data_IF_367723428595
#
_entry.id   IF_367723428595
#
_cell.length_a   1.000
_cell.length_b   1.000
_cell.length_c   1.000
_cell.angle_alpha   90.00
_cell.angle_beta   90.00
_cell.angle_gamma   90.00
#
_symmetry.space_group_name_H-M   'P 1'
#
loop_
_entity.id
_entity.type
_entity.pdbx_description
1 polymer ?
#
# COMPACT_ATOMS: atom_id res chain seq x y z
N UNK A 1 29.66 48.41 -7.28
CA UNK A 1 30.06 46.59 -7.54
C UNK A 1 29.97 45.53 -6.36
N UNK A 2 29.96 46.33 -4.67
CA UNK A 2 29.61 45.91 -3.72
C UNK A 2 28.04 45.28 -3.76
N UNK A 3 27.22 45.73 -4.02
CA UNK A 3 25.58 45.57 -4.36
C UNK A 3 25.48 44.34 -4.90
N UNK A 4 26.07 44.81 -6.11
CA UNK A 4 25.83 43.31 -7.25
C UNK A 4 26.33 42.48 -6.70
N UNK A 5 27.87 42.13 -5.62
CA UNK A 5 28.42 41.13 -5.48
C UNK A 5 27.24 40.49 -3.93
N UNK A 6 27.10 41.75 -3.43
CA UNK A 6 25.91 41.04 -2.40
C UNK A 6 25.08 40.51 -2.58
N UNK A 7 24.48 40.49 -3.93
CA UNK A 7 23.04 40.34 -4.50
C UNK A 7 23.39 39.01 -5.08
N UNK A 8 24.78 38.62 -5.08
CA UNK A 8 24.83 37.50 -5.75
C UNK A 8 25.41 36.35 -4.81
N UNK A 9 25.71 36.55 -3.52
CA UNK A 9 25.97 36.11 -2.51
C UNK A 9 24.83 35.70 -1.98
N UNK A 10 23.59 36.43 -1.92
CA UNK A 10 22.56 36.45 -1.32
C UNK A 10 21.58 35.79 -2.05
N UNK A 11 21.71 35.29 -3.31
CA UNK A 11 20.89 34.27 -4.12
C UNK A 11 21.77 32.80 -4.40
N UNK A 12 22.82 33.12 -4.37
CA UNK A 12 24.04 31.50 -3.50
C UNK A 12 23.43 30.86 -2.69
N UNK A 13 22.77 31.97 -1.42
CA UNK A 13 22.97 30.93 -0.54
C UNK A 13 21.33 31.06 -0.41
N UNK A 14 20.47 31.23 -0.94
CA UNK A 14 19.39 30.85 -1.50
C UNK A 14 19.04 29.83 -1.84
N UNK A 15 19.91 29.70 -3.33
CA UNK A 15 19.51 28.44 -3.72
C UNK A 15 20.10 27.12 -3.13
N UNK A 16 21.35 27.12 -2.33
CA UNK A 16 21.62 26.20 -1.62
C UNK A 16 20.89 25.85 -0.26
N UNK A 17 20.24 26.37 0.21
CA UNK A 17 18.46 26.08 1.19
C UNK A 17 17.89 25.83 0.55
N UNK A 18 17.25 25.76 -0.57
CA UNK A 18 16.29 25.60 -1.36
C UNK A 18 16.85 23.96 -1.71
N UNK A 19 17.70 23.50 -2.47
CA UNK A 19 18.34 22.78 -2.56
C UNK A 19 18.44 21.65 -1.07
N UNK A 20 19.12 21.91 -0.06
CA UNK A 20 18.89 21.41 0.75
C UNK A 20 17.36 20.64 1.64
N UNK A 21 16.63 21.82 1.77
CA UNK A 21 15.45 21.52 1.46
C UNK A 21 14.76 20.15 0.79
N UNK A 22 15.20 20.22 -0.51
CA UNK A 22 14.53 19.48 -1.62
C UNK A 22 15.06 18.51 -1.90
N UNK A 23 16.63 18.26 -0.96
CA UNK A 23 17.03 16.81 -1.01
C UNK A 23 16.52 16.37 0.53
N UNK A 24 16.36 16.80 1.46
CA UNK A 24 15.68 16.11 2.70
C UNK A 24 14.22 15.41 2.10
N UNK A 25 13.69 16.16 1.79
CA UNK A 25 12.11 15.71 1.01
C UNK A 25 11.99 14.89 0.23
N UNK A 26 13.19 14.83 -0.73
CA UNK A 26 13.33 13.23 -1.75
C UNK A 26 13.63 12.23 -0.91
N UNK A 27 14.71 12.41 -0.02
CA UNK A 27 15.38 11.11 0.88
C UNK A 27 14.22 10.97 1.83
N UNK A 28 13.20 11.69 2.28
CA UNK A 28 11.86 11.17 2.79
C UNK A 28 10.78 10.44 2.41
N UNK A 29 10.68 11.15 1.27
CA UNK A 29 10.27 10.68 0.36
C UNK A 29 9.96 8.91 -0.34
N UNK A 30 11.59 9.16 -0.56
CA UNK A 30 12.17 7.48 -0.71
C UNK A 30 12.14 6.53 0.53
N UNK A 31 12.13 6.78 1.57
CA UNK A 31 12.21 6.22 2.87
C UNK A 31 10.46 6.06 2.69
N UNK A 32 9.51 6.50 2.86
CA UNK A 32 8.25 6.24 2.49
C UNK A 32 7.81 5.07 1.55
N UNK A 33 8.85 5.26 0.07
CA UNK A 33 8.53 4.26 -0.92
C UNK A 33 8.68 3.11 -0.52
N UNK A 34 10.10 3.21 0.24
CA UNK A 34 10.61 1.65 0.59
C UNK A 34 9.56 0.93 1.42
N UNK A 35 9.31 1.74 2.41
CA UNK A 35 8.19 1.11 3.17
C UNK A 35 7.12 0.84 2.77
N UNK A 36 6.39 1.69 1.81
CA UNK A 36 5.54 1.04 1.16
C UNK A 36 5.65 -0.15 0.23
N UNK A 37 7.18 0.00 -0.73
CA UNK A 37 7.19 -1.23 -1.09
C UNK A 37 7.00 -2.71 0.06
N UNK A 38 8.07 -2.35 1.12
CA UNK A 38 8.44 -3.41 2.05
C UNK A 38 6.88 -3.96 2.36
N UNK A 39 5.71 -3.25 2.45
CA UNK A 39 4.51 -3.76 2.83
C UNK A 39 3.60 -4.67 1.86
N UNK A 40 3.89 -3.75 0.65
CA UNK A 40 3.03 -4.66 -0.61
C UNK A 40 3.66 -5.98 -0.91
N UNK A 41 5.24 -6.08 -0.30
CA UNK A 41 6.13 -7.53 -0.48
C UNK A 41 5.63 -8.13 0.66
N UNK A 42 5.29 -7.49 1.49
CA UNK A 42 4.74 -8.71 2.71
C UNK A 42 3.29 -9.14 2.63
N UNK A 43 2.71 -8.52 1.60
CA UNK A 43 1.39 -8.46 1.70
C UNK A 43 1.21 -10.04 0.71
N UNK A 44 2.24 -9.76 -0.52
CA UNK A 44 2.26 -11.03 -1.60
C UNK A 44 3.05 -12.39 -1.01
N UNK A 45 3.60 -12.47 0.10
CA UNK A 45 4.51 -13.18 1.06
C UNK A 45 3.31 -13.83 1.87
N UNK A 46 2.52 -13.17 2.31
CA UNK A 46 1.23 -13.25 3.43
C UNK A 46 0.06 -14.27 1.96
N UNK A 47 0.03 -13.80 1.22
CA UNK A 47 -0.96 -14.41 0.25
C UNK A 47 0.27 -15.97 -0.29
N UNK A 48 1.04 -15.97 -0.07
CA UNK A 48 2.03 -17.10 -0.77
C UNK A 48 2.16 -17.66 0.59
N UNK A 49 3.11 -17.66 1.99
CA UNK A 49 3.58 -18.26 2.60
C UNK A 49 2.96 -17.98 3.92
N UNK A 50 2.45 -17.52 4.44
CA UNK A 50 1.85 -17.47 5.26
C UNK A 50 1.15 -18.42 5.97
N UNK A 51 0.56 -18.59 7.71
CA UNK A 51 -0.14 -19.56 8.19
C UNK A 51 -1.84 -19.22 7.79
N UNK A 52 -1.96 -18.28 7.49
CA UNK A 52 -3.47 -18.11 6.43
C UNK A 52 -3.53 -17.80 4.75
N UNK A 53 -2.44 -18.43 4.70
CA UNK A 53 -2.01 -18.63 2.87
C UNK A 53 -3.40 -19.30 2.09
N UNK A 54 -3.50 -20.36 2.53
CA UNK A 54 -5.03 -21.18 2.57
C UNK A 54 -6.42 -20.33 1.93
N UNK A 55 -6.41 -19.25 2.60
CA UNK A 55 -7.66 -18.34 2.46
C UNK A 55 -7.35 -17.80 0.74
N UNK A 56 -6.49 -18.13 0.31
CA UNK A 56 -6.11 -17.31 -0.81
C UNK A 56 -6.16 -18.01 -2.23
N UNK A 57 -7.09 -18.94 -1.91
CA UNK A 57 -7.80 -19.84 -3.29
C UNK A 57 -8.65 -18.86 -4.39
N UNK A 58 -7.87 -19.37 -6.10
CA UNK A 58 -8.46 -18.78 -6.77
C UNK A 58 -10.09 -18.28 -6.94
N UNK A 59 -10.76 -19.56 -6.17
CA UNK A 59 -12.16 -19.65 -6.78
C UNK A 59 -13.00 -19.78 -5.32
N UNK A 60 -12.20 -19.06 -4.24
CA UNK A 60 -13.18 -18.72 -2.88
C UNK A 60 -12.76 -17.41 -2.61
N UNK A 61 -14.05 -17.04 -1.55
CA UNK A 61 -13.74 -15.61 -1.32
C UNK A 61 -13.85 -16.04 0.72
N UNK A 62 -14.03 -16.59 0.81
CA UNK A 62 -14.15 -17.14 2.36
C UNK A 62 -12.96 -16.17 3.38
N UNK A 63 -14.02 -14.92 3.88
CA UNK A 63 -12.65 -14.04 5.15
C UNK A 63 -13.03 -12.30 4.50
N UNK A 64 -13.55 -12.61 3.41
CA UNK A 64 -13.47 -11.30 2.54
C UNK A 64 -14.60 -10.84 2.97
N UNK A 65 -14.16 -9.52 3.19
CA UNK A 65 -15.83 -8.33 3.58
C UNK A 65 -15.86 -6.94 2.65
N UNK A 66 -16.85 -6.64 2.28
CA UNK A 66 -17.51 -5.27 1.43
C UNK A 66 -16.12 -4.24 2.23
N UNK A 67 -16.46 -4.16 3.68
CA UNK A 67 -15.62 -2.62 4.35
C UNK A 67 -14.42 -3.26 4.81
N UNK A 68 -14.06 -4.33 4.72
CA UNK A 68 -12.55 -5.15 4.88
C UNK A 68 -13.18 -5.29 6.38
N UNK A 69 -12.42 -6.97 6.75
CA UNK A 69 -12.43 -7.28 7.83
C UNK A 69 -11.54 -6.50 8.96
N UNK A 70 -11.96 -6.11 10.27
CA UNK A 70 -11.05 -5.79 11.14
C UNK A 70 -10.40 -6.74 12.10
N UNK A 71 -10.00 -7.43 12.21
CA UNK A 71 -9.63 -8.57 12.74
C UNK A 71 -10.35 -9.55 13.94
N UNK A 72 -11.89 -9.29 14.06
CA UNK A 72 -12.25 -10.05 15.17
C UNK A 72 -12.24 -11.44 14.88
N UNK A 73 -12.18 -11.78 13.46
CA UNK A 73 -11.35 -13.07 13.38
C UNK A 73 -10.44 -12.98 12.71
N UNK A 74 -8.79 -12.82 13.69
CA UNK A 74 -7.20 -12.41 13.41
C UNK A 74 -6.96 -13.00 12.47
N UNK A 75 -7.32 -14.07 11.55
CA UNK A 75 -7.01 -14.28 10.43
C UNK A 75 -7.51 -13.82 8.75
N UNK A 76 -8.67 -12.60 9.09
CA UNK A 76 -8.94 -12.02 7.93
C UNK A 76 -8.80 -10.53 7.89
N UNK A 77 -7.92 -10.47 9.28
CA UNK A 77 -7.77 -8.53 9.07
C UNK A 77 -6.94 -8.25 7.93
N UNK A 78 -7.62 -7.19 7.36
CA UNK A 78 -7.37 -6.76 5.97
C UNK A 78 -7.80 -7.52 4.62
N UNK A 79 -8.68 -8.29 4.82
CA UNK A 79 -9.34 -8.62 3.72
C UNK A 79 -10.40 -8.26 3.46
N UNK A 80 -10.51 -7.86 1.78
CA UNK A 80 -11.63 -7.00 1.68
C UNK A 80 -12.17 -7.02 0.38
N UNK A 81 -13.49 -7.33 0.32
CA UNK A 81 -14.06 -7.33 -1.09
C UNK A 81 -13.73 -6.21 -2.04
N UNK A 82 -13.74 -5.97 -3.15
CA UNK A 82 -13.74 -4.96 -4.35
C UNK A 82 -14.73 -4.55 -4.11
N UNK A 83 -15.20 -2.68 -3.51
CA UNK A 83 -16.10 -2.33 -3.80
C UNK A 83 -16.68 -1.67 -4.60
N UNK A 84 -17.78 -0.74 -5.36
CA UNK A 84 -17.58 -0.43 -6.13
C UNK A 84 -16.49 0.42 -7.07
N UNK A 85 -16.95 0.69 -8.58
CA UNK A 85 -16.20 1.38 -9.39
C UNK A 85 -16.29 2.54 -8.82
N UNK A 86 -17.34 3.50 -8.11
CA UNK A 86 -17.40 4.92 -7.90
C UNK A 86 -17.10 5.26 -6.44
N UNK A 87 -16.73 4.18 -6.02
CA UNK A 87 -16.49 4.60 -4.06
C UNK A 87 -15.49 2.49 -3.99
N UNK A 88 -13.95 2.88 -4.44
CA UNK A 88 -13.39 1.58 -3.99
C UNK A 88 -13.04 1.52 -2.28
N UNK A 89 -12.97 0.38 -2.12
CA UNK A 89 -12.84 0.05 -0.74
C UNK A 89 -11.39 0.89 -0.13
N UNK A 90 -9.95 0.39 -1.07
CA UNK A 90 -9.03 0.98 -0.78
C UNK A 90 -9.15 2.91 -0.61
N UNK A 91 -10.04 3.04 -1.23
CA UNK A 91 -9.98 4.83 -1.22
C UNK A 91 -10.86 5.08 0.17
N UNK A 92 -11.69 4.66 0.66
CA UNK A 92 -12.76 5.00 2.02
C UNK A 92 -11.97 4.49 3.55
N UNK A 93 -10.60 3.52 3.26
CA UNK A 93 -9.91 2.90 4.36
C UNK A 93 -9.15 4.18 4.80
N UNK A 94 -8.84 4.38 6.14
CA UNK A 94 -7.83 5.44 6.71
C UNK A 94 -6.96 4.37 7.03
N UNK A 95 -5.47 4.43 6.29
CA UNK A 95 -4.41 3.59 6.82
C UNK A 95 -3.46 4.37 7.50
N UNK A 96 -3.99 5.65 8.06
CA UNK A 96 -2.63 6.06 8.60
C UNK A 96 -3.15 6.01 10.50
N UNK A 97 -3.77 5.55 10.25
CA UNK A 97 -4.71 5.00 11.91
C UNK A 97 -3.98 3.53 12.23
N UNK A 98 -2.92 3.52 13.65
CA UNK A 98 -2.55 2.42 14.07
C UNK A 98 -3.35 2.11 15.37
N UNK A 99 -4.70 2.30 15.61
CA UNK A 99 -5.67 2.33 16.85
C UNK A 99 -6.34 0.79 16.48
N UNK A 100 -6.83 0.18 17.30
CA UNK A 100 -7.70 -0.88 17.64
C UNK A 100 -8.92 -0.64 16.69
N UNK A 101 -9.40 -2.31 15.94
CA UNK A 101 -10.08 -1.74 14.57
C UNK A 101 -9.80 -1.65 13.34
N UNK A 102 -8.58 -0.48 12.81
CA UNK A 102 -7.79 -0.54 11.90
C UNK A 102 -7.67 -1.87 11.14
N UNK A 103 -8.44 -1.84 9.94
CA UNK A 103 -8.73 -2.90 9.06
C UNK A 103 -7.63 -3.00 7.96
N UNK A 104 -6.64 -2.51 8.14
CA UNK A 104 -5.27 -2.75 7.56
C UNK A 104 -4.78 -3.68 8.37
N UNK A 105 -3.82 -4.40 7.49
CA UNK A 105 -2.58 -5.20 8.54
C UNK A 105 -1.43 -4.17 8.91
N UNK A 106 -0.74 -4.23 9.59
CA UNK A 106 0.74 -4.02 9.80
C UNK A 106 1.58 -4.48 9.34
N UNK A 107 2.90 -4.25 8.76
CA UNK A 107 3.66 -5.47 8.18
C UNK A 107 4.59 -5.99 8.92
N UNK A 108 4.39 -7.45 8.65
CA UNK A 108 5.16 -8.46 9.52
C UNK A 108 3.95 -9.21 10.36
N UNK A 109 2.72 -8.85 10.74
CA UNK A 109 2.02 -9.62 11.03
C UNK A 109 1.48 -10.23 10.93
N UNK A 110 1.48 -11.24 9.67
CA UNK A 110 1.36 -12.88 9.07
C UNK A 110 2.44 -13.29 8.84
N UNK A 111 3.24 -12.75 8.64
CA UNK A 111 4.55 -13.24 8.12
C UNK A 111 5.71 -13.30 8.58
N UNK A 112 5.91 -12.01 10.01
CA UNK A 112 6.44 -12.45 11.31
C UNK A 112 7.42 -11.72 10.98
N UNK A 113 8.72 -10.84 9.96
CA UNK A 113 9.10 -10.00 9.44
C UNK A 113 8.98 -9.00 10.53
N UNK A 114 10.14 -8.00 10.79
CA UNK A 114 10.92 -6.81 11.27
C UNK A 114 10.66 -6.06 10.68
N UNK A 115 10.64 -4.74 10.82
CA UNK A 115 10.76 -3.25 9.80
C UNK A 115 11.39 -2.73 11.30
N UNK A 116 12.91 -2.29 10.95
CA UNK A 116 13.22 -0.64 12.09
C UNK A 116 11.97 0.37 11.72
N UNK A 117 11.88 1.03 12.53
CA UNK A 117 10.94 2.11 12.75
C UNK A 117 11.12 3.36 13.83
N UNK A 118 10.43 4.70 13.78
CA UNK A 118 10.86 5.06 15.02
C UNK A 118 12.16 6.89 14.19
N UNK A 119 12.93 6.89 15.47
CA UNK A 119 13.60 8.22 15.13
C UNK A 119 14.74 7.89 13.90
N UNK A 120 15.17 9.21 13.16
CA UNK A 120 16.14 9.33 12.69
C UNK A 120 15.70 9.08 11.11
N UNK A 121 16.71 8.34 10.60
CA UNK A 121 16.07 8.01 8.99
C UNK A 121 14.92 6.47 8.89
N UNK A 122 14.37 6.46 9.53
CA UNK A 122 13.50 5.70 9.97
C UNK A 122 12.03 5.37 9.63
N UNK A 123 11.30 5.27 8.80
CA UNK A 123 9.44 5.09 8.79
C UNK A 123 9.46 5.54 10.20
N UNK A 124 8.43 6.71 10.28
CA UNK A 124 7.45 7.10 11.59
C UNK A 124 7.21 6.42 11.90
N UNK A 125 6.10 5.26 11.07
CA UNK A 125 5.13 4.45 11.37
C UNK A 125 5.60 3.17 10.74
N UNK A 126 5.03 1.89 11.35
CA UNK A 126 4.73 0.49 10.44
C UNK A 126 4.35 0.37 9.27
N UNK A 127 4.28 0.27 8.02
CA UNK A 127 3.92 0.23 6.87
C UNK A 127 2.68 -0.46 6.86
N UNK A 128 1.61 -0.78 6.18
CA UNK A 128 0.22 -1.26 6.40
C UNK A 128 -0.33 -1.55 4.75
N UNK A 129 -0.98 -2.99 4.76
CA UNK A 129 -1.17 -2.79 3.94
C UNK A 129 -2.89 -3.50 3.88
N UNK A 130 -3.62 -3.85 2.69
CA UNK A 130 -5.12 -4.60 3.04
C UNK A 130 -4.99 -5.30 1.43
N UNK A 131 -5.44 -6.78 1.22
CA UNK A 131 -5.81 -7.29 0.25
C UNK A 131 -6.95 -7.21 -0.46
N UNK A 132 -7.58 -6.84 -1.31
CA UNK A 132 -8.93 -6.96 -1.68
C UNK A 132 -9.20 -8.06 -3.27
N UNK A 133 -10.11 -8.83 -2.58
CA UNK A 133 -9.94 -9.96 -3.96
C UNK A 133 -10.93 -9.27 -5.13
N UNK A 134 -10.62 -9.52 -5.94
CA UNK A 134 -11.34 -9.34 -7.55
C UNK A 134 -11.52 -10.08 -8.33
N UNK A 135 -12.76 -10.01 -9.07
CA UNK A 135 -12.95 -11.01 -9.90
C UNK A 135 -12.53 -11.07 -11.54
N UNK A 136 -11.94 -11.71 -11.76
CA UNK A 136 -11.28 -12.23 -13.01
C UNK A 136 -12.50 -12.64 -13.79
N UNK A 137 -13.50 -11.36 -14.46
CA UNK A 137 -14.23 -11.86 -15.58
C UNK A 137 -14.03 -12.06 -16.84
N UNK A 138 -12.66 -12.65 -17.28
CA UNK A 138 -12.30 -13.05 -18.82
C UNK A 138 -12.48 -14.10 -19.11
N UNK A 139 -12.41 -15.08 -18.12
CA UNK A 139 -12.62 -16.69 -18.56
C UNK A 139 -14.27 -16.88 -18.83
N UNK A 140 -14.87 -16.42 -18.78
CA UNK A 140 -16.30 -16.90 -19.15
C UNK A 140 -16.37 -18.13 -18.48
N UNK A 141 -16.36 -18.67 -17.72
CA UNK A 141 -16.65 -19.90 -17.15
C UNK A 141 -18.03 -19.22 -16.12
N UNK A 142 -18.69 -20.36 -15.47
CA UNK A 142 -19.33 -20.66 -14.19
C UNK A 142 -18.85 -19.62 -12.88
N UNK A 143 -17.46 -20.32 -12.82
CA UNK A 143 -16.86 -20.26 -11.47
C UNK A 143 -16.03 -18.95 -11.63
N UNK A 144 -16.41 -18.31 -10.91
CA UNK A 144 -15.48 -16.99 -10.37
C UNK A 144 -13.89 -17.17 -10.23
N UNK A 145 -13.51 -16.76 -10.86
CA UNK A 145 -11.67 -16.65 -10.66
C UNK A 145 -11.20 -15.68 -9.99
N UNK A 146 -10.70 -15.37 -9.11
CA UNK A 146 -10.14 -14.40 -8.27
C UNK A 146 -8.49 -14.11 -8.45
N UNK A 147 -8.46 -12.87 -8.99
CA UNK A 147 -6.83 -12.25 -8.25
C UNK A 147 -6.81 -11.09 -7.39
N UNK A 148 -5.74 -10.22 -6.62
CA UNK A 148 -5.26 -9.84 -5.86
C UNK A 148 -5.67 -8.26 -6.12
N UNK A 149 -5.82 -7.26 -5.69
CA UNK A 149 -5.67 -6.16 -5.34
C UNK A 149 -5.13 -5.67 -4.59
N UNK A 150 -3.76 -5.33 -3.74
CA UNK A 150 -2.71 -5.25 -3.18
C UNK A 150 -2.80 -3.89 -2.71
N UNK A 151 -3.01 -2.91 -2.02
CA UNK A 151 -2.99 -1.75 -1.32
C UNK A 151 -2.31 -1.92 -0.67
N UNK A 152 -0.87 -0.93 -0.49
CA UNK A 152 0.28 -0.41 0.75
C UNK A 152 0.30 0.73 0.64
N UNK A 153 0.68 1.18 2.12
CA UNK A 153 0.83 2.65 2.64
C UNK A 153 2.36 2.60 3.38
N UNK A 154 3.10 3.57 2.91
CA UNK A 154 4.78 3.59 3.16
C UNK A 154 4.24 5.00 4.65
N UNK A 155 5.39 5.02 4.68
CA UNK A 155 5.97 6.40 6.22
C UNK A 155 6.79 6.90 5.37
N UNK A 156 7.43 8.17 5.48
CA UNK A 156 8.73 8.80 5.91
C UNK A 156 8.84 8.70 7.18
N UNK A 157 10.25 9.23 7.28
CA UNK A 157 10.85 10.20 8.60
C UNK A 157 9.91 10.89 8.95
N UNK A 158 9.62 11.70 8.48
CA UNK A 158 8.48 12.98 8.98
C UNK A 158 7.36 11.95 8.71
N UNK A 159 6.34 12.70 9.68
CA UNK A 159 4.98 12.24 10.12
C UNK A 159 3.77 12.15 8.78
N UNK A 160 4.37 13.22 7.86
CA UNK A 160 3.00 13.72 7.19
C UNK A 160 3.52 13.28 5.78
N UNK A 161 4.64 12.42 5.46
CA UNK A 161 5.14 11.97 4.42
C UNK A 161 5.08 10.64 4.51
N UNK A 162 3.89 10.54 3.38
CA UNK A 162 2.90 9.37 3.00
C UNK A 162 3.05 9.16 1.56
N UNK A 163 3.69 7.81 1.14
CA UNK A 163 3.14 7.15 -0.35
C UNK A 163 2.67 6.20 -0.16
N UNK A 164 1.57 6.00 -1.05
CA UNK A 164 0.46 4.72 -1.32
C UNK A 164 1.45 3.92 -2.70
N UNK A 165 1.14 2.98 -2.24
CA UNK A 165 1.20 1.17 -3.47
C UNK A 165 0.03 0.73 -3.66
N UNK A 166 -0.13 0.60 -5.28
CA UNK A 166 -1.13 -0.60 -5.23
C UNK A 166 -0.38 -1.61 -6.77
N UNK A 167 -0.43 -2.61 -6.01
CA UNK A 167 -0.09 -4.31 -7.40
C UNK A 167 -1.48 -5.15 -7.52
N UNK A 168 -1.58 -5.54 -8.74
CA UNK A 168 -2.52 -6.66 -8.90
C UNK A 168 -1.38 -7.72 -8.66
N UNK A 169 -2.02 -9.10 -8.48
CA UNK A 169 -1.57 -9.91 -7.99
C UNK A 169 -2.12 -10.92 -7.98
N UNK A 170 -1.51 -12.65 -8.38
CA UNK A 170 -2.11 -13.77 -8.83
C UNK A 170 -1.18 -14.86 -8.02
N UNK A 171 -1.69 -15.49 -7.16
CA UNK A 171 -1.17 -16.72 -6.93
C UNK A 171 -1.14 -17.61 -7.86
N UNK A 172 -0.71 -18.64 -7.85
CA UNK A 172 -0.58 -19.91 -8.80
C UNK A 172 -2.33 -21.16 -8.30
N UNK A 173 -2.63 -20.78 -9.20
CA UNK A 173 -4.13 -22.11 -9.23
C UNK A 173 -3.41 -23.30 -9.18
N UNK A 174 -3.98 -24.64 -8.73
CA UNK A 174 -3.30 -25.96 -9.31
C UNK A 174 -4.15 -26.02 -10.58
N UNK A 175 -4.62 -25.17 -11.18
CA UNK A 175 -4.77 -25.60 -12.79
C UNK A 175 -4.39 -24.20 -13.36
N UNK A 176 -3.20 -23.70 -13.84
CA UNK A 176 -2.59 -22.51 -14.00
C UNK A 176 -3.36 -22.22 -15.33
N UNK A 177 -3.17 -23.30 -16.52
CA UNK A 177 -2.87 -23.47 -17.64
C UNK A 177 -4.31 -22.86 -18.50
N UNK A 178 -5.19 -22.35 -18.03
CA UNK A 178 -6.87 -21.73 -18.66
C UNK A 178 -6.62 -20.24 -18.58
N UNK A 179 -5.78 -19.80 -18.08
CA UNK A 179 -6.08 -17.94 -17.54
C UNK A 179 -4.91 -17.76 -18.49
N UNK A 180 -5.82 -15.98 -18.70
CA UNK A 180 -4.87 -15.15 -19.55
C UNK A 180 -4.10 -14.29 -18.65
N UNK A 181 -4.23 -14.12 -17.52
CA UNK A 181 -3.43 -13.54 -16.56
C UNK A 181 -2.31 -14.22 -15.91
N UNK A 182 -1.16 -13.76 -15.99
CA UNK A 182 0.16 -13.98 -15.25
C UNK A 182 -0.13 -14.24 -13.87
N UNK A 183 0.98 -15.16 -13.45
CA UNK A 183 1.08 -15.87 -12.20
C UNK A 183 1.93 -14.65 -11.46
N UNK A 184 1.94 -14.57 -10.29
CA UNK A 184 2.62 -12.99 -9.46
C UNK A 184 2.27 -12.05 -9.83
N UNK A 185 2.84 -10.99 -9.72
CA UNK A 185 3.17 -9.42 -9.80
C UNK A 185 2.91 -8.88 -10.83
N UNK A 186 1.85 -8.43 -11.74
CA UNK A 186 1.57 -8.17 -12.72
C UNK A 186 1.07 -6.53 -13.18
N UNK A 187 1.29 -6.09 -11.83
CA UNK A 187 0.75 -4.61 -12.28
C UNK A 187 1.64 -3.85 -10.70
N UNK A 188 1.93 -2.45 -10.96
CA UNK A 188 2.78 -1.70 -10.05
C UNK A 188 2.16 -0.60 -10.61
N UNK A 189 1.60 0.38 -9.53
CA UNK A 189 1.11 2.06 -10.06
C UNK A 189 1.81 2.83 -8.37
N UNK A 190 1.97 3.45 -8.22
CA UNK A 190 2.06 4.62 -6.81
C UNK A 190 0.41 5.27 -7.52
N UNK A 191 -0.07 5.21 -6.31
CA UNK A 191 -1.54 6.39 -6.44
C UNK A 191 -0.80 7.77 -6.20
N UNK A 192 -0.65 8.87 -6.63
CA UNK A 192 -0.69 9.80 -6.67
C UNK A 192 -1.92 10.80 -5.27
N UNK A 193 -1.49 11.67 -4.65
CA UNK A 193 -2.23 12.38 -3.94
C UNK A 193 -3.58 11.55 -3.34
N UNK A 194 -2.97 10.49 -2.76
CA UNK A 194 -4.18 9.59 -1.96
C UNK A 194 -4.87 10.32 -0.94
N UNK A 195 -4.21 11.03 -0.21
CA UNK A 195 -5.13 11.89 0.95
C UNK A 195 -5.89 12.58 0.46
N UNK A 196 -5.57 13.58 -0.86
CA UNK A 196 -7.01 14.03 -0.94
C UNK A 196 -8.24 13.24 -1.84
N UNK A 197 -7.91 12.19 -2.22
CA UNK A 197 -8.82 11.52 -2.80
C UNK A 197 -9.44 10.53 -1.70
N UNK A 198 -8.82 10.56 -0.46
CA UNK A 198 -9.56 9.90 0.41
C UNK A 198 -10.79 11.01 1.22
N UNK A 199 -10.31 12.16 1.47
CA UNK A 199 -10.40 12.93 1.93
C UNK A 199 -11.78 13.24 1.25
N UNK A 200 -11.96 13.52 -0.22
CA UNK A 200 -12.95 13.53 -0.93
C UNK A 200 -14.15 12.86 -1.20
N UNK A 201 -13.92 11.47 -0.88
CA UNK A 201 -14.90 10.72 -0.46
C UNK A 201 -15.13 10.41 0.67
N UNK A 202 -14.44 10.91 1.77
CA UNK A 202 -15.23 11.12 3.02
C UNK A 202 -16.24 11.99 3.45
N UNK A 203 -16.11 13.59 2.88
CA UNK A 203 -16.73 14.28 2.79
C UNK A 203 -17.96 14.31 1.73
N UNK A 204 -18.49 12.91 1.30
CA UNK A 204 -19.55 12.74 0.89
C UNK A 204 -20.56 11.43 1.51
#
# INVERSE_FOLDING_TARGET
MLALLAMVGLSAARISLQDEKASRNERDREIALLAAEAALTDAELDIETSPRSYLFEPDRNEGFALDCNNGQTALYLGLCLSGEVSRPTWQLMDFASALTGTKSVPYGHFTGRTLPNGAGPLPSHVPRYIIELMPDSSGGGAKAIYYYRITAIGFGAAHTTQVMLQALYRKAGTNSEEHAMPVGRFSWREIPNWKELHDALAGK
#
